data_IF_627852427590
#
_entry.id   IF_627852427590
#
_cell.length_a   1.000
_cell.length_b   1.000
_cell.length_c   1.000
_cell.angle_alpha   90.00
_cell.angle_beta   90.00
_cell.angle_gamma   90.00
#
_symmetry.space_group_name_H-M   'P 1'
#
loop_
_entity.id
_entity.type
_entity.pdbx_description
1 polymer ?
#
# COMPACT_ATOMS: atom_id res chain seq x y z
N UNK A 1 13.54 3.04 -10.24
CA UNK A 1 13.45 3.00 -8.64
C UNK A 1 13.13 1.63 -8.22
N UNK A 2 11.98 1.43 -8.22
CA UNK A 2 11.30 0.45 -7.21
C UNK A 2 11.79 -1.01 -7.96
N UNK A 3 11.42 -1.19 -9.17
CA UNK A 3 12.41 -2.58 -9.76
C UNK A 3 13.87 -2.69 -9.80
N UNK A 4 14.27 -1.71 -9.88
CA UNK A 4 15.69 -1.85 -9.87
C UNK A 4 16.14 -2.22 -8.28
N UNK A 5 15.52 -1.47 -7.44
CA UNK A 5 15.60 -1.89 -5.53
C UNK A 5 15.30 -3.49 -4.98
N UNK A 6 14.47 -3.76 -5.86
CA UNK A 6 14.02 -4.77 -5.61
C UNK A 6 14.70 -6.18 -6.31
N UNK A 7 15.41 -5.91 -7.25
CA UNK A 7 16.34 -6.92 -8.46
C UNK A 7 17.38 -6.68 -7.38
N UNK A 8 18.01 -6.05 -6.60
CA UNK A 8 18.90 -5.60 -5.91
C UNK A 8 18.82 -6.87 -4.74
N UNK A 9 17.52 -6.19 -4.21
CA UNK A 9 17.52 -7.06 -2.86
C UNK A 9 17.18 -8.74 -3.28
N UNK A 10 16.46 -9.04 -4.23
CA UNK A 10 16.50 -10.51 -4.30
C UNK A 10 17.26 -11.91 -4.53
N UNK A 11 18.62 -10.79 -4.99
CA UNK A 11 19.88 -11.14 -4.78
C UNK A 11 20.48 -11.52 -3.25
N UNK A 12 20.14 -10.57 -2.34
CA UNK A 12 20.54 -10.96 -1.11
C UNK A 12 19.46 -11.71 0.23
N UNK A 13 18.48 -11.86 -0.38
CA UNK A 13 17.61 -12.68 0.56
C UNK A 13 16.43 -13.51 -0.32
N UNK A 14 16.42 -14.53 0.29
CA UNK A 14 15.91 -16.09 0.05
C UNK A 14 14.72 -15.68 -0.43
N UNK A 15 13.66 -14.65 0.18
CA UNK A 15 12.16 -14.76 -0.06
C UNK A 15 11.59 -13.00 0.34
N UNK A 16 11.58 -12.56 -0.97
CA UNK A 16 10.78 -10.89 -1.30
C UNK A 16 9.08 -11.08 -1.04
N UNK A 17 8.65 -10.65 -0.13
CA UNK A 17 6.90 -10.81 0.25
C UNK A 17 6.32 -8.93 -0.07
N UNK A 18 5.54 -8.71 -0.98
CA UNK A 18 4.93 -7.72 -0.88
C UNK A 18 3.59 -7.52 -0.25
N UNK A 19 3.66 -6.81 0.78
CA UNK A 19 2.15 -6.54 1.40
C UNK A 19 1.71 -5.43 1.89
N UNK A 20 0.45 -5.11 1.97
CA UNK A 20 -0.23 -3.56 2.63
C UNK A 20 -1.17 -4.33 3.89
N UNK A 21 -0.79 -4.35 5.10
CA UNK A 21 -1.36 -4.71 5.87
C UNK A 21 -2.53 -3.75 6.25
N UNK A 22 -3.57 -4.81 6.91
CA UNK A 22 -5.02 -4.10 7.75
C UNK A 22 -4.93 -2.88 8.44
N UNK A 23 -3.65 -2.24 9.08
CA UNK A 23 -3.52 -1.15 9.59
C UNK A 23 -3.12 -0.02 8.63
N UNK A 24 -2.20 -0.25 7.46
CA UNK A 24 -2.50 0.72 6.41
C UNK A 24 -3.80 1.27 5.97
N UNK A 25 -3.64 2.58 5.64
CA UNK A 25 -4.75 3.31 5.07
C UNK A 25 -5.33 2.60 3.51
N UNK A 26 -6.59 2.34 3.41
CA UNK A 26 -6.93 1.17 2.11
C UNK A 26 -6.84 2.29 0.82
N UNK A 27 -6.72 3.42 1.00
CA UNK A 27 -6.89 4.21 -0.21
C UNK A 27 -5.37 4.94 -0.52
N UNK A 28 -4.75 4.49 0.60
CA UNK A 28 -3.02 5.13 0.72
C UNK A 28 -2.12 4.13 -0.69
N UNK A 29 -1.37 4.46 -0.91
CA UNK A 29 -0.67 3.78 -1.75
C UNK A 29 1.08 3.13 -1.08
N UNK A 30 0.92 3.45 0.27
CA UNK A 30 1.19 3.20 0.98
C UNK A 30 1.28 1.30 0.89
N UNK A 31 2.52 0.66 0.70
CA UNK A 31 3.07 -0.84 0.75
C UNK A 31 4.23 -1.21 1.35
N UNK A 32 4.74 -2.59 1.86
CA UNK A 32 5.66 -3.05 2.62
C UNK A 32 6.26 -3.96 1.35
N UNK A 33 7.99 -4.15 1.16
CA UNK A 33 8.68 -5.05 1.04
C UNK A 33 8.75 -5.72 2.07
N UNK A 34 8.88 -6.89 2.62
CA UNK A 34 9.36 -8.20 3.21
C UNK A 34 10.42 -8.76 3.15
N UNK A 35 11.72 -8.51 3.32
CA UNK A 35 12.86 -9.17 3.01
C UNK A 35 13.24 -10.24 4.17
N UNK A 36 13.11 -11.56 3.84
CA UNK A 36 13.29 -12.85 4.42
C UNK A 36 14.55 -13.41 4.04
N UNK A 37 15.01 -13.92 5.48
CA UNK A 37 16.32 -14.81 5.03
C UNK A 37 17.39 -14.14 4.22
N UNK A 38 17.92 -13.36 5.53
CA UNK A 38 19.08 -12.39 4.42
C UNK A 38 20.09 -13.42 4.20
N UNK A 39 21.05 -13.56 3.00
CA UNK A 39 22.45 -14.49 2.74
C UNK A 39 22.92 -14.21 2.70
N UNK A 40 23.59 -12.69 3.61
CA UNK A 40 24.08 -12.18 3.96
C UNK A 40 25.34 -11.42 2.65
N UNK A 41 26.19 -10.22 2.79
CA UNK A 41 26.55 -9.37 2.13
C UNK A 41 28.30 -9.80 1.56
N UNK A 42 29.11 -10.06 0.22
CA UNK A 42 30.41 -10.19 -0.03
C UNK A 42 31.13 -8.76 0.71
N UNK A 43 32.33 -9.80 1.10
CA UNK A 43 33.34 -8.84 1.99
C UNK A 43 33.78 -7.49 1.48
N UNK A 44 33.74 -7.30 0.00
CA UNK A 44 34.39 -6.00 -0.55
C UNK A 44 32.34 -5.26 -0.51
N UNK A 45 31.42 -5.40 -0.12
CA UNK A 45 30.26 -4.80 -0.23
C UNK A 45 30.20 -3.23 0.08
N UNK A 46 29.99 -2.48 -0.81
CA UNK A 46 30.08 -1.09 -0.27
C UNK A 46 28.75 -0.22 -0.18
N UNK A 47 27.60 -0.26 1.17
CA UNK A 47 26.75 0.46 0.79
C UNK A 47 26.26 1.33 0.12
N UNK A 48 27.51 2.58 0.41
CA UNK A 48 27.37 3.59 -0.38
C UNK A 48 27.59 3.98 -1.60
N UNK A 49 28.42 3.21 -2.20
CA UNK A 49 27.57 2.86 -3.82
C UNK A 49 26.94 2.23 -4.20
N UNK A 50 26.13 1.56 -3.03
CA UNK A 50 24.95 0.53 -3.85
C UNK A 50 23.65 1.49 -3.67
N UNK A 51 23.44 2.44 -2.99
CA UNK A 51 22.76 3.47 -2.63
C UNK A 51 22.67 4.64 -3.77
N UNK A 52 24.16 4.60 -3.58
CA UNK A 52 24.46 5.61 -5.24
C UNK A 52 24.13 5.03 -6.57
N UNK A 53 24.39 3.16 -6.77
CA UNK A 53 23.54 2.85 -8.06
C UNK A 53 22.31 3.06 -7.72
N UNK A 54 21.39 2.46 -6.72
CA UNK A 54 19.83 2.27 -7.05
C UNK A 54 19.46 3.75 -7.17
N UNK A 55 19.78 4.66 -6.46
CA UNK A 55 19.09 5.73 -6.71
C UNK A 55 19.75 6.83 -8.20
N UNK A 56 20.70 5.97 -9.00
CA UNK A 56 21.29 6.44 -9.97
C UNK A 56 20.56 5.74 -10.92
N UNK A 57 20.02 6.81 -11.99
CA UNK A 57 19.18 6.70 -13.25
C UNK A 57 19.95 6.07 -14.11
N UNK A 58 21.46 6.42 -14.09
CA UNK A 58 22.54 5.56 -15.18
C UNK A 58 22.47 4.08 -14.51
N UNK A 59 22.59 3.73 -16.05
CA UNK A 59 22.75 2.43 -16.45
C UNK A 59 21.75 1.27 -16.42
N UNK A 60 21.11 1.29 -17.73
CA UNK A 60 20.97 -0.42 -18.08
C UNK A 60 22.07 -1.02 -18.19
N UNK A 61 22.07 -1.94 -16.98
CA UNK A 61 23.38 -2.84 -17.36
C UNK A 61 22.52 -4.24 -17.91
N UNK A 62 23.12 -4.58 -19.36
CA UNK A 62 22.19 -5.73 -20.29
C UNK A 62 22.27 -6.85 -18.80
N UNK A 63 21.54 -7.56 -18.73
CA UNK A 63 21.55 -8.48 -17.60
C UNK A 63 20.26 -9.72 -18.21
N UNK A 64 20.31 -10.57 -18.21
CA UNK A 64 20.17 -12.21 -18.69
C UNK A 64 18.36 -11.31 -18.99
N UNK A 65 17.82 -11.53 -19.93
CA UNK A 65 16.58 -11.31 -19.96
C UNK A 65 15.44 -12.43 -19.83
N UNK A 66 15.77 -13.41 -19.47
CA UNK A 66 14.55 -14.43 -18.77
C UNK A 66 13.98 -14.25 -17.51
N UNK A 67 15.01 -13.99 -16.40
CA UNK A 67 14.69 -14.40 -15.14
C UNK A 67 14.31 -13.35 -14.87
N UNK A 68 14.54 -11.69 -15.45
CA UNK A 68 13.89 -10.26 -15.37
C UNK A 68 12.81 -10.56 -15.46
N UNK A 69 12.32 -10.73 -16.80
CA UNK A 69 10.83 -10.87 -17.06
C UNK A 69 9.51 -11.55 -16.17
N UNK A 70 10.44 -12.48 -15.60
CA UNK A 70 9.24 -13.02 -14.51
C UNK A 70 8.93 -11.81 -13.41
N UNK A 71 10.09 -11.64 -12.86
CA UNK A 71 10.00 -10.65 -11.68
C UNK A 71 9.81 -9.61 -11.95
N UNK A 72 9.64 -8.93 -13.17
CA UNK A 72 9.23 -7.87 -13.90
C UNK A 72 7.38 -8.02 -13.63
N UNK A 73 6.99 -8.97 -14.31
CA UNK A 73 5.54 -9.21 -14.84
C UNK A 73 5.19 -9.29 -12.80
N UNK A 74 5.75 -9.77 -12.35
CA UNK A 74 5.58 -10.16 -10.65
C UNK A 74 4.98 -9.09 -10.59
N UNK A 75 6.25 -7.57 -10.30
CA UNK A 75 5.93 -6.55 -9.62
C UNK A 75 4.59 -5.70 -10.61
N UNK A 76 4.63 -5.98 -11.68
CA UNK A 76 3.55 -5.23 -12.70
C UNK A 76 2.31 -5.86 -12.02
N UNK A 77 2.23 -6.93 -11.65
CA UNK A 77 1.10 -7.65 -11.00
C UNK A 77 0.57 -7.24 -9.64
N UNK A 78 1.48 -6.87 -8.93
CA UNK A 78 1.40 -6.72 -7.60
C UNK A 78 1.27 -4.44 -7.41
N UNK A 79 1.69 -4.12 -8.36
CA UNK A 79 1.36 -2.92 -8.33
C UNK A 79 -0.33 -2.58 -9.09
N UNK A 80 -0.44 -3.62 -9.73
CA UNK A 80 -1.76 -3.65 -10.26
C UNK A 80 -2.84 -4.23 -9.12
N UNK A 81 -3.32 -5.22 -8.25
CA UNK A 81 -3.44 -5.07 -7.72
C UNK A 81 -3.74 -4.57 -6.18
N UNK A 82 -2.32 -3.47 -5.78
CA UNK A 82 -2.73 -2.76 -5.02
C UNK A 82 -3.56 -1.43 -5.48
N UNK A 83 -3.37 -1.19 -6.71
CA UNK A 83 -4.56 -0.07 -7.25
C UNK A 83 -5.74 -0.19 -7.22
N UNK A 84 -5.98 -1.45 -7.55
CA UNK A 84 -7.22 -2.23 -7.65
C UNK A 84 -8.24 -1.89 -6.16
N UNK A 85 -7.14 -2.56 -5.37
CA UNK A 85 -7.89 -1.71 -3.95
C UNK A 85 -7.65 -0.81 -3.50
N UNK A 86 -6.63 0.09 -3.65
CA UNK A 86 -6.62 1.89 -3.13
C UNK A 86 -8.41 2.23 -4.16
N UNK A 87 -8.32 1.84 -5.18
CA UNK A 87 -9.36 2.27 -6.26
C UNK A 87 -10.62 1.85 -5.41
N UNK A 88 -10.96 -0.03 -5.22
CA UNK A 88 -12.31 0.07 -4.48
C UNK A 88 -12.57 0.82 -2.74
N UNK A 89 -11.07 0.90 -2.53
CA UNK A 89 -11.31 1.66 -0.69
C UNK A 89 -12.19 3.40 -1.34
N UNK A 90 -11.18 4.07 -2.15
CA UNK A 90 -11.63 5.25 -2.86
C UNK A 90 -13.19 5.10 -2.97
N UNK A 91 -13.62 3.99 -4.05
CA UNK A 91 -15.01 4.15 -3.85
C UNK A 91 -16.07 3.92 -3.36
N UNK A 92 -15.66 2.69 -1.92
CA UNK A 92 -16.60 2.61 -0.97
C UNK A 92 -16.50 3.58 -0.26
N UNK A 93 -15.68 4.53 0.32
CA UNK A 93 -15.56 6.05 0.97
C UNK A 93 -16.19 7.06 0.46
N UNK A 94 -16.34 7.15 -0.84
CA UNK A 94 -17.17 7.75 -1.57
C UNK A 94 -18.62 7.65 -1.34
N UNK A 95 -19.17 5.86 -1.67
CA UNK A 95 -20.42 5.73 -1.12
C UNK A 95 -21.11 5.99 -0.10
N UNK A 96 -20.19 5.55 1.06
CA UNK A 96 -20.19 5.85 2.80
C UNK A 96 -20.94 7.35 2.98
N UNK A 97 -19.68 8.38 2.12
CA UNK A 97 -19.86 9.81 2.68
C UNK A 97 -21.14 10.31 1.80
N UNK A 98 -21.31 9.89 0.38
CA UNK A 98 -23.22 9.78 -0.34
C UNK A 98 -24.03 9.58 0.56
N UNK A 99 -24.21 8.42 0.88
CA UNK A 99 -25.10 7.81 1.64
C UNK A 99 -25.37 8.27 2.85
N UNK A 100 -24.22 8.68 3.51
CA UNK A 100 -24.85 9.97 5.22
C UNK A 100 -24.54 10.99 5.12
N UNK A 101 -24.58 11.87 3.24
CA UNK A 101 -24.86 13.05 3.21
C UNK A 101 -26.71 12.80 2.99
N UNK A 102 -27.15 11.97 2.37
CA UNK A 102 -28.49 11.76 2.13
C UNK A 102 -29.15 11.41 3.42
N UNK A 103 -28.88 11.10 4.35
CA UNK A 103 -29.36 10.52 5.51
C UNK A 103 -29.55 11.68 6.60
N UNK A 104 -28.64 12.15 6.41
CA UNK A 104 -28.15 13.85 6.93
C UNK A 104 -29.05 14.71 6.19
N UNK A 105 -29.21 14.96 5.31
CA UNK A 105 -30.36 15.57 4.74
C UNK A 105 -32.11 15.10 5.19
N UNK A 106 -32.26 14.28 5.62
CA UNK A 106 -33.50 13.93 5.37
C UNK A 106 -34.42 13.43 6.73
N UNK A 107 -32.98 14.29 8.13
CA UNK A 107 -33.12 14.06 9.51
C UNK A 107 -33.53 15.49 10.00
N UNK A 108 -33.78 16.65 9.11
CA UNK A 108 -33.94 18.05 9.46
C UNK A 108 -35.42 18.10 9.37
N UNK A 109 -35.94 17.54 9.71
CA UNK A 109 -38.04 18.20 10.99
C UNK A 109 -37.88 17.57 12.29
N UNK A 110 -38.01 18.71 12.92
CA UNK A 110 -38.02 18.36 14.74
C UNK A 110 -36.91 18.22 15.39
N UNK A 111 -36.03 19.11 16.00
CA UNK A 111 -35.95 19.68 17.53
C UNK A 111 -35.20 20.91 17.31
N UNK A 112 -35.51 21.57 17.51
CA UNK A 112 -35.33 23.13 18.01
C UNK A 112 -34.19 23.01 19.53
N UNK A 113 -33.15 23.46 19.79
CA UNK A 113 -31.62 23.45 20.66
C UNK A 113 -31.17 22.67 20.82
N UNK A 114 -29.84 21.68 20.52
CA UNK A 114 -29.28 21.60 21.43
C UNK A 114 -27.33 22.05 21.08
N UNK A 115 -26.92 22.79 21.84
CA UNK A 115 -24.67 22.37 21.55
C UNK A 115 -24.34 21.70 21.64
N UNK A 116 -23.25 22.20 21.28
CA UNK A 116 -22.18 21.81 21.13
C UNK A 116 -21.70 20.45 19.98
N UNK A 117 -21.81 20.50 18.46
CA UNK A 117 -21.18 19.68 17.97
C UNK A 117 -20.01 19.63 17.79
N UNK A 118 -19.29 18.77 19.04
CA UNK A 118 -18.15 18.06 19.20
C UNK A 118 -18.29 17.21 18.58
N UNK A 119 -17.35 18.02 17.40
CA UNK A 119 -17.20 17.25 16.21
C UNK A 119 -15.47 16.06 17.15
N UNK A 120 -15.75 15.16 17.92
CA UNK A 120 -15.07 14.02 18.12
C UNK A 120 -15.44 12.82 16.82
N UNK A 121 -14.44 13.14 16.12
CA UNK A 121 -14.04 12.47 14.54
C UNK A 121 -13.83 11.20 14.94
N UNK A 122 -14.22 10.27 16.08
CA UNK A 122 -14.04 8.31 16.49
C UNK A 122 -14.51 8.07 14.95
N UNK A 123 -13.71 7.29 14.24
CA UNK A 123 -13.83 6.63 12.99
C UNK A 123 -14.50 5.44 13.92
N UNK A 124 -15.26 5.08 13.60
CA UNK A 124 -16.22 3.72 14.50
C UNK A 124 -15.25 2.82 13.42
N UNK A 125 -14.31 2.15 14.11
CA UNK A 125 -13.08 1.03 13.78
C UNK A 125 -14.14 -0.11 13.98
N UNK A 126 -15.26 -0.58 14.66
CA UNK A 126 -16.26 -1.75 14.25
C UNK A 126 -17.18 -1.70 13.18
N UNK A 127 -17.61 -0.39 12.65
CA UNK A 127 -18.27 0.02 11.43
C UNK A 127 -16.86 -0.20 10.10
N UNK A 128 -16.04 0.13 10.16
CA UNK A 128 -14.83 0.04 9.63
C UNK A 128 -14.26 -1.78 9.22
N UNK A 129 -13.87 -2.35 10.29
CA UNK A 129 -13.91 -3.75 10.34
C UNK A 129 -14.95 -4.73 9.70
N UNK A 130 -16.28 -4.37 9.82
CA UNK A 130 -17.22 -5.22 9.32
C UNK A 130 -17.19 -5.07 7.75
N UNK A 131 -17.36 -4.12 7.29
CA UNK A 131 -17.84 -3.28 6.13
C UNK A 131 -16.45 -3.73 5.16
N UNK A 132 -15.43 -4.53 5.72
CA UNK A 132 -14.34 -4.94 5.03
C UNK A 132 -14.15 -6.39 5.06
N UNK A 133 -15.31 -6.88 6.08
CA UNK A 133 -15.24 -8.58 6.33
C UNK A 133 -13.89 -9.01 7.07
N UNK A 134 -12.85 -7.99 8.07
CA UNK A 134 -12.18 -8.04 8.47
C UNK A 134 -12.07 -9.06 9.75
N UNK A 135 -13.22 -9.35 10.15
CA UNK A 135 -13.26 -10.28 11.51
C UNK A 135 -13.74 -11.81 10.56
N UNK A 136 -12.12 -12.36 10.85
CA UNK A 136 -12.91 -14.37 11.22
C UNK A 136 -12.79 -14.38 12.62
#
# INVERSE_FOLDING_TARGET
AMRKLVRCLSVHFIRLTFLKPVSSRPASAERYLVCHSFAGMPPSWNGQAWIENILSQKQEEKVDDSCDCALLQHLDRVDADITRLNIKACSSILSYLENKAQVAELGDDDDEDKDAKSYTSIVDVLAYKYAWKLQQ
#
